data_IF_312447539544
#
_entry.id   IF_312447539544
#
_cell.length_a   1.000
_cell.length_b   1.000
_cell.length_c   1.000
_cell.angle_alpha   90.00
_cell.angle_beta   90.00
_cell.angle_gamma   90.00
#
_symmetry.space_group_name_H-M   'P 1'
#
loop_
_entity.id
_entity.type
_entity.pdbx_description
1 polymer ?
#
# COMPACT_ATOMS: atom_id res chain seq x y z
N UNK A 1 21.80 -0.83 -4.80
CA UNK A 1 22.85 0.43 -6.04
C UNK A 1 21.56 1.23 -6.20
N UNK A 2 21.58 2.18 -5.56
CA UNK A 2 20.21 3.39 -5.89
C UNK A 2 21.17 4.15 -7.44
N UNK A 3 20.84 4.14 -8.18
CA UNK A 3 21.01 5.41 -8.98
C UNK A 3 20.43 5.48 -10.02
N UNK A 4 19.62 6.43 -10.03
CA UNK A 4 19.19 8.04 -10.34
C UNK A 4 19.28 9.06 -9.63
N UNK A 5 20.68 9.33 -10.17
CA UNK A 5 20.99 10.69 -9.93
C UNK A 5 20.21 11.32 -11.55
N UNK A 6 19.28 11.91 -10.93
CA UNK A 6 18.74 12.77 -12.03
C UNK A 6 19.29 14.54 -11.26
N UNK A 7 19.98 15.03 -12.03
CA UNK A 7 20.70 16.22 -11.46
C UNK A 7 20.15 17.30 -11.04
N UNK A 8 18.20 17.37 -11.06
CA UNK A 8 17.61 18.27 -10.57
C UNK A 8 17.37 17.63 -9.01
N UNK A 9 17.83 16.10 -8.47
CA UNK A 9 17.32 15.55 -6.89
C UNK A 9 18.68 15.96 -5.99
N UNK A 10 18.52 17.13 -5.12
CA UNK A 10 19.92 17.71 -4.52
C UNK A 10 20.06 16.01 -3.28
N UNK A 11 21.55 16.03 -3.05
CA UNK A 11 22.11 15.20 -2.27
C UNK A 11 20.99 14.62 -0.95
N UNK A 12 20.66 13.10 -1.11
CA UNK A 12 19.70 12.54 -0.23
C UNK A 12 19.98 12.27 1.80
N UNK A 13 21.58 13.11 1.48
CA UNK A 13 21.78 12.78 3.40
C UNK A 13 21.31 14.01 3.89
N UNK A 14 21.19 13.43 5.21
CA UNK A 14 20.60 14.25 6.16
C UNK A 14 19.90 15.71 6.31
N UNK A 15 21.64 16.49 5.86
CA UNK A 15 21.64 17.56 6.12
C UNK A 15 21.41 18.31 4.52
N UNK A 16 21.91 17.98 3.72
CA UNK A 16 21.36 18.22 2.66
C UNK A 16 19.81 18.31 2.18
N UNK A 17 18.87 17.63 2.67
CA UNK A 17 17.65 17.15 2.69
C UNK A 17 17.37 18.36 3.56
N UNK A 18 17.34 18.80 4.96
CA UNK A 18 17.06 19.42 5.97
C UNK A 18 17.56 20.83 5.41
N UNK A 19 18.16 21.27 4.95
CA UNK A 19 18.84 22.78 4.08
C UNK A 19 17.74 22.98 2.93
N UNK A 20 17.84 22.07 1.98
CA UNK A 20 17.05 22.50 0.69
C UNK A 20 15.73 22.25 1.26
N UNK A 21 15.08 21.23 1.94
CA UNK A 21 13.22 21.28 2.01
C UNK A 21 13.04 19.84 1.15
N UNK A 22 14.01 19.49 0.36
CA UNK A 22 14.08 18.49 -1.01
C UNK A 22 14.24 17.34 -0.71
N UNK A 23 13.68 15.89 -0.81
CA UNK A 23 14.13 14.60 -1.00
C UNK A 23 13.37 13.65 -1.76
N UNK A 24 13.97 12.54 -1.71
CA UNK A 24 13.14 11.14 -1.69
C UNK A 24 13.05 10.39 -0.63
N UNK A 25 12.54 9.07 -0.84
CA UNK A 25 12.29 8.35 0.04
C UNK A 25 13.66 8.07 1.01
N UNK A 26 14.78 7.80 0.50
CA UNK A 26 16.27 7.88 0.74
C UNK A 26 16.33 8.98 1.96
N UNK A 27 15.78 10.63 1.35
CA UNK A 27 16.07 11.85 2.23
C UNK A 27 15.46 11.21 3.24
N UNK A 28 14.00 11.34 3.21
CA UNK A 28 12.67 11.27 4.40
C UNK A 28 13.52 10.06 5.50
N UNK A 29 14.18 9.01 5.03
CA UNK A 29 14.58 7.89 5.86
C UNK A 29 16.15 8.83 6.78
N UNK A 30 16.73 9.22 5.84
CA UNK A 30 18.08 9.67 6.60
C UNK A 30 18.10 10.86 7.69
N UNK A 31 16.85 11.69 6.70
CA UNK A 31 16.46 12.91 7.78
C UNK A 31 16.17 12.68 9.00
N UNK A 32 15.02 11.64 8.93
CA UNK A 32 14.23 10.50 10.68
C UNK A 32 15.54 10.00 11.33
N UNK A 33 16.65 9.46 10.77
CA UNK A 33 17.35 8.16 11.73
C UNK A 33 18.25 9.37 12.13
N UNK A 34 18.68 10.73 11.06
CA UNK A 34 19.68 11.85 11.81
C UNK A 34 19.26 12.34 13.88
N UNK A 35 17.67 12.83 12.90
CA UNK A 35 17.16 13.34 14.20
C UNK A 35 17.17 12.80 15.25
N UNK A 36 16.65 11.21 15.33
CA UNK A 36 16.69 10.72 15.82
C UNK A 36 17.99 10.43 17.38
N UNK A 37 19.08 10.44 16.42
CA UNK A 37 20.14 10.38 16.84
C UNK A 37 20.78 11.59 17.80
N UNK A 38 19.98 12.64 17.45
CA UNK A 38 20.12 14.08 18.12
C UNK A 38 19.25 14.00 19.64
N UNK A 39 18.16 13.42 19.42
CA UNK A 39 17.38 12.92 20.81
C UNK A 39 17.85 12.23 21.04
N UNK A 40 18.63 11.01 21.01
CA UNK A 40 19.00 9.91 21.63
C UNK A 40 17.95 8.99 20.90
N UNK A 41 17.01 8.74 20.05
CA UNK A 41 16.69 7.91 20.38
C UNK A 41 17.28 6.95 19.40
N UNK A 42 16.31 5.35 19.46
CA UNK A 42 17.12 4.24 18.26
C UNK A 42 16.55 3.93 16.61
N UNK A 43 16.77 4.58 15.81
CA UNK A 43 16.08 4.90 14.41
C UNK A 43 16.88 4.12 13.53
N UNK A 44 16.71 2.86 12.52
CA UNK A 44 17.02 2.51 11.59
C UNK A 44 16.66 2.99 10.24
N UNK A 45 17.40 2.81 9.16
CA UNK A 45 17.06 3.11 7.45
C UNK A 45 17.31 2.10 7.29
N UNK A 46 16.12 1.75 6.66
CA UNK A 46 15.56 -0.38 6.17
C UNK A 46 15.22 0.36 4.53
N UNK A 47 16.12 -0.55 3.91
CA UNK A 47 15.99 -0.87 1.96
C UNK A 47 15.44 -1.73 1.69
N UNK A 48 14.33 -1.53 0.28
CA UNK A 48 13.70 -2.53 0.29
C UNK A 48 12.84 -2.59 -1.32
N UNK A 49 11.99 -3.20 -1.68
CA UNK A 49 11.31 -3.14 -2.43
C UNK A 49 9.93 -2.26 -2.21
N UNK A 50 9.15 -1.46 -2.59
CA UNK A 50 7.74 -1.02 -2.26
C UNK A 50 6.84 -1.87 -3.64
N UNK A 51 5.13 -1.95 -3.59
CA UNK A 51 4.40 -2.77 -4.34
C UNK A 51 3.60 -1.42 -4.12
N UNK A 52 3.41 -1.15 -5.47
CA UNK A 52 2.50 0.08 -5.93
C UNK A 52 0.64 -0.57 -6.43
N UNK A 53 1.26 -1.64 -7.15
CA UNK A 53 -0.29 -2.53 -7.56
C UNK A 53 -0.05 -4.08 -7.20
N UNK A 54 -0.92 -4.79 -7.92
CA UNK A 54 -1.20 -5.59 -7.66
C UNK A 54 0.53 -6.84 -8.52
N UNK A 55 0.67 -5.93 -9.30
CA UNK A 55 2.17 -6.66 -10.53
C UNK A 55 3.19 -5.79 -10.26
N UNK A 56 2.93 -4.67 -10.06
CA UNK A 56 4.21 -3.88 -9.86
C UNK A 56 4.72 -3.14 -8.72
N UNK A 57 6.23 -3.62 -8.53
CA UNK A 57 7.04 -2.74 -7.86
C UNK A 57 7.52 -1.55 -8.33
N UNK A 58 7.69 -0.59 -7.34
CA UNK A 58 8.07 0.76 -7.66
C UNK A 58 9.59 0.73 -7.84
N UNK A 59 9.49 1.25 -9.22
CA UNK A 59 11.05 1.18 -10.20
C UNK A 59 12.06 1.86 -9.16
N UNK A 60 13.21 1.28 -8.71
CA UNK A 60 14.28 2.04 -8.32
C UNK A 60 14.59 1.87 -6.65
N UNK A 61 13.69 0.87 -6.46
CA UNK A 61 14.14 0.38 -4.56
C UNK A 61 13.35 1.63 -3.76
N UNK A 62 12.99 1.47 -2.44
CA UNK A 62 12.37 2.15 -1.67
C UNK A 62 13.23 2.32 0.01
N UNK A 63 12.92 3.39 0.84
CA UNK A 63 13.44 3.24 1.39
C UNK A 63 12.35 3.89 2.71
N UNK A 64 12.38 3.43 4.10
CA UNK A 64 12.00 3.70 5.21
C UNK A 64 12.35 3.55 6.79
N UNK A 65 11.76 3.42 7.84
CA UNK A 65 12.71 3.53 9.08
C UNK A 65 12.04 2.35 9.94
N UNK A 66 12.57 1.56 10.92
CA UNK A 66 12.22 1.06 12.04
C UNK A 66 13.06 2.05 13.05
N UNK A 67 11.84 1.76 13.98
CA UNK A 67 11.74 3.32 15.14
C UNK A 67 11.86 2.05 16.70
N UNK A 68 12.72 2.13 17.56
CA UNK A 68 12.62 1.43 18.46
C UNK A 68 12.04 2.14 19.78
N UNK A 69 10.86 1.72 20.27
CA UNK A 69 9.83 2.09 21.39
C UNK A 69 9.73 1.58 22.47
N UNK A 70 10.15 1.33 23.82
CA UNK A 70 9.73 0.65 24.87
C UNK A 70 10.87 -0.99 24.51
N UNK A 71 11.94 -0.95 23.76
CA UNK A 71 12.51 -1.77 23.52
C UNK A 71 12.18 -2.78 22.43
N UNK A 72 11.00 -2.57 21.55
CA UNK A 72 10.13 -3.30 20.48
C UNK A 72 10.75 -2.67 19.29
N UNK A 73 10.54 -2.66 18.23
CA UNK A 73 11.09 -2.24 16.82
C UNK A 73 9.15 -2.26 16.15
N UNK A 74 9.48 -1.04 15.50
CA UNK A 74 7.92 -0.58 14.69
C UNK A 74 8.56 0.02 13.37
N UNK A 75 7.90 0.08 12.27
CA UNK A 75 7.79 0.67 11.18
C UNK A 75 7.39 1.82 10.72
N UNK A 76 7.78 2.61 10.27
CA UNK A 76 7.70 4.29 9.34
C UNK A 76 8.31 4.49 8.54
N UNK A 77 7.11 4.85 7.51
CA UNK A 77 7.37 5.53 6.12
C UNK A 77 6.81 6.57 5.96
N UNK A 78 7.93 7.82 6.62
CA UNK A 78 7.67 9.20 6.30
C UNK A 78 7.14 9.68 4.54
N UNK A 79 8.01 9.23 4.12
CA UNK A 79 7.76 9.39 2.65
C UNK A 79 6.04 9.40 2.14
N UNK A 80 5.33 8.25 2.39
CA UNK A 80 4.29 8.03 1.89
C UNK A 80 3.02 8.33 2.78
N UNK A 81 3.36 8.95 4.05
CA UNK A 81 2.32 9.82 4.90
C UNK A 81 3.25 11.52 4.73
N UNK A 82 3.74 11.23 4.08
CA UNK A 82 4.00 13.54 3.51
C UNK A 82 2.91 13.58 2.71
N UNK A 83 2.68 12.66 1.26
CA UNK A 83 2.03 13.22 0.23
C UNK A 83 1.83 12.19 -1.04
N UNK A 84 1.43 12.20 -1.98
CA UNK A 84 2.06 11.88 -3.10
C UNK A 84 2.39 12.75 -4.49
N UNK A 85 2.89 12.21 -5.50
CA UNK A 85 3.30 12.51 -6.60
C UNK A 85 2.52 12.42 -8.38
N UNK A 86 2.18 13.27 -8.32
CA UNK A 86 1.00 13.37 -9.81
C UNK A 86 2.34 13.71 -10.79
N UNK A 87 2.86 13.12 -11.60
CA UNK A 87 3.89 13.28 -12.59
C UNK A 87 4.80 13.72 -12.28
N UNK A 88 5.37 15.13 -12.19
CA UNK A 88 6.42 16.04 -11.44
C UNK A 88 6.03 16.81 -10.54
N UNK A 89 4.34 16.72 -10.10
CA UNK A 89 4.06 17.57 -9.05
C UNK A 89 4.12 16.82 -7.56
N UNK A 90 4.47 17.35 -6.27
CA UNK A 90 4.51 16.92 -5.62
C UNK A 90 3.15 17.53 -4.58
N UNK A 91 2.18 16.70 -4.40
CA UNK A 91 1.06 16.92 -3.34
C UNK A 91 1.14 17.22 -2.02
N UNK A 92 1.42 17.74 -1.24
CA UNK A 92 1.74 17.49 0.37
C UNK A 92 0.19 17.22 1.10
N UNK A 93 -0.04 15.61 1.62
CA UNK A 93 -1.10 15.51 1.77
C UNK A 93 -1.04 14.22 3.45
N UNK A 94 -0.65 14.82 4.38
CA UNK A 94 -0.03 14.07 5.58
C UNK A 94 -1.42 13.37 6.07
N UNK A 95 -0.65 12.01 6.33
CA UNK A 95 -1.34 10.78 6.49
C UNK A 95 -0.76 10.26 8.33
N UNK A 96 -1.02 9.36 8.63
CA UNK A 96 -0.45 8.60 9.67
C UNK A 96 -0.85 7.03 8.90
N UNK A 97 -0.78 6.61 7.92
CA UNK A 97 -0.75 5.17 7.12
C UNK A 97 0.12 4.40 7.95
N UNK A 98 1.51 4.70 7.46
CA UNK A 98 2.74 3.82 7.91
C UNK A 98 2.95 4.70 9.14
N UNK A 99 2.31 4.90 9.74
CA UNK A 99 3.40 5.58 11.29
C UNK A 99 2.91 4.35 12.24
N UNK A 100 4.06 3.47 12.82
CA UNK A 100 4.11 2.75 14.15
C UNK A 100 2.99 1.58 13.15
N UNK A 101 3.28 1.35 12.16
CA UNK A 101 2.00 0.80 11.29
C UNK A 101 2.21 -1.49 11.29
N UNK A 102 1.45 -1.80 12.44
CA UNK A 102 1.70 -3.38 11.95
C UNK A 102 2.30 -4.16 10.95
N UNK A 103 3.29 -5.01 11.36
CA UNK A 103 4.12 -5.34 10.34
C UNK A 103 3.43 -5.98 9.23
N UNK A 104 2.08 -6.92 9.63
CA UNK A 104 1.16 -7.69 8.59
C UNK A 104 0.62 -6.38 7.63
N UNK A 105 0.47 -5.86 7.72
CA UNK A 105 -0.17 -4.28 7.31
C UNK A 105 0.94 -3.51 6.62
N UNK A 106 1.70 -3.54 7.16
CA UNK A 106 3.31 -2.91 6.64
C UNK A 106 3.79 -3.50 5.29
N UNK A 107 3.62 -5.02 5.42
CA UNK A 107 4.22 -5.87 4.55
C UNK A 107 3.61 -6.47 3.56
N UNK A 108 2.19 -6.15 3.18
CA UNK A 108 1.65 -5.96 2.11
C UNK A 108 1.95 -5.09 0.78
N UNK A 109 2.78 -4.12 1.51
CA UNK A 109 3.12 -3.14 0.18
C UNK A 109 5.26 -2.55 0.07
N UNK A 110 5.65 -3.42 1.30
CA UNK A 110 6.88 -3.48 1.90
C UNK A 110 7.61 -4.19 1.90
N UNK A 111 8.90 -4.86 1.00
CA UNK A 111 9.43 -5.79 0.96
C UNK A 111 11.07 -5.39 1.45
N UNK A 112 11.37 -5.30 2.70
CA UNK A 112 12.79 -5.37 3.23
C UNK A 112 13.94 -6.26 2.28
N UNK A 113 15.21 -5.50 2.51
CA UNK A 113 16.34 -6.63 1.70
C UNK A 113 16.94 -7.72 2.58
N UNK A 114 16.80 -7.32 3.93
CA UNK A 114 16.61 -7.79 4.94
C UNK A 114 15.76 -8.59 5.95
N UNK A 115 15.43 -9.95 5.80
CA UNK A 115 14.24 -10.29 6.60
C UNK A 115 13.82 -9.65 7.92
N UNK A 116 14.63 -9.63 8.94
CA UNK A 116 14.58 -9.12 10.15
C UNK A 116 13.78 -7.87 9.77
N UNK A 117 13.59 -7.02 9.49
CA UNK A 117 13.52 -5.98 9.00
C UNK A 117 11.61 -6.19 8.35
N UNK A 118 11.18 -7.44 8.21
CA UNK A 118 9.93 -7.19 8.00
C UNK A 118 9.21 -7.15 9.37
N UNK A 119 9.70 -7.62 10.67
CA UNK A 119 9.49 -7.72 11.90
C UNK A 119 8.60 -8.68 12.13
N UNK A 120 7.89 -9.75 11.54
CA UNK A 120 6.77 -10.55 11.54
C UNK A 120 7.19 -11.95 12.21
N UNK A 121 6.55 -12.58 12.97
CA UNK A 121 7.05 -13.55 13.49
C UNK A 121 7.33 -14.74 12.37
N UNK A 122 6.72 -14.67 11.42
CA UNK A 122 7.08 -15.68 10.69
C UNK A 122 7.64 -14.75 9.23
N UNK A 123 8.89 -14.20 8.94
CA UNK A 123 9.04 -13.90 7.73
C UNK A 123 8.21 -14.56 6.11
N UNK A 124 8.06 -14.28 5.42
CA UNK A 124 7.72 -14.17 4.19
C UNK A 124 8.96 -14.18 2.97
N UNK A 125 8.99 -14.91 2.00
CA UNK A 125 9.67 -14.74 0.84
C UNK A 125 8.56 -13.70 -0.38
N UNK A 126 9.83 -12.98 -1.13
CA UNK A 126 9.39 -12.27 -1.96
C UNK A 126 8.14 -12.68 -3.18
N UNK A 127 8.32 -13.84 -3.51
CA UNK A 127 7.18 -14.57 -3.65
C UNK A 127 5.19 -14.81 -3.35
N UNK A 128 5.72 -14.85 -1.97
CA UNK A 128 4.72 -14.65 -1.49
C UNK A 128 4.27 -12.90 -0.77
N UNK A 129 5.21 -12.19 -0.73
CA UNK A 129 5.14 -11.29 -0.64
C UNK A 129 4.34 -10.18 -2.35
N UNK A 130 4.32 -10.89 -3.20
CA UNK A 130 3.68 -10.18 -4.94
C UNK A 130 2.32 -11.42 -4.73
N UNK A 131 2.17 -12.22 -3.97
CA UNK A 131 0.96 -13.02 -4.02
C UNK A 131 -0.43 -12.24 -3.20
N UNK A 132 0.67 -11.76 -1.76
CA UNK A 132 -0.66 -11.23 -0.89
C UNK A 132 -1.76 -10.40 -1.70
N UNK A 133 -3.09 -10.53 -1.36
CA UNK A 133 -3.91 -9.49 -1.61
C UNK A 133 -3.47 -8.00 -1.20
N UNK A 134 -3.68 -6.74 -2.57
CA UNK A 134 -3.51 -5.52 -2.97
C UNK A 134 -3.74 -4.93 -1.63
N UNK A 135 -3.69 -4.51 -0.62
CA UNK A 135 -4.99 -3.96 0.42
C UNK A 135 -4.02 -2.80 1.20
N UNK A 136 -4.16 -2.25 1.19
CA UNK A 136 -3.91 -0.96 1.44
C UNK A 136 -4.13 -0.16 2.91
N UNK A 137 -3.52 0.31 3.47
CA UNK A 137 -3.28 0.63 5.33
C UNK A 137 -5.02 1.13 6.06
N UNK A 138 -5.93 1.83 4.89
CA UNK A 138 -6.67 2.44 5.29
C UNK A 138 -7.80 1.45 5.17
N UNK A 139 -7.97 0.09 4.41
CA UNK A 139 -8.41 -1.24 4.61
C UNK A 139 -8.58 -1.33 5.98
N UNK A 140 -7.53 -1.60 6.47
CA UNK A 140 -7.40 -2.01 7.89
C UNK A 140 -7.74 -1.12 9.19
N UNK A 141 -7.54 0.25 8.92
CA UNK A 141 -7.99 1.50 9.54
C UNK A 141 -9.77 1.16 9.15
N UNK A 142 -10.53 1.33 8.45
CA UNK A 142 -11.98 0.95 8.39
C UNK A 142 -12.38 -0.29 9.59
N UNK A 143 -11.07 -1.38 10.03
CA UNK A 143 -11.21 -2.21 11.13
C UNK A 143 -12.12 -3.67 9.82
N UNK A 144 -11.58 -3.38 8.70
CA UNK A 144 -11.98 -4.60 7.67
C UNK A 144 -11.19 -5.73 7.41
N UNK A 145 -11.05 -6.86 7.40
CA UNK A 145 -10.58 -8.19 7.42
C UNK A 145 -10.74 -8.87 6.17
N UNK A 146 -10.14 -9.17 5.27
CA UNK A 146 -10.47 -10.22 4.05
C UNK A 146 -10.66 -11.41 4.82
N UNK A 147 -11.84 -11.91 3.75
CA UNK A 147 -11.95 -13.87 3.38
C UNK A 147 -11.40 -14.07 3.00
N UNK A 148 -11.96 -13.84 1.82
CA UNK A 148 -11.65 -14.10 0.53
C UNK A 148 -11.57 -13.31 -0.75
N UNK A 149 -10.70 -13.28 -1.50
CA UNK A 149 -9.58 -14.34 -1.82
C UNK A 149 -7.83 -14.31 -1.12
N UNK A 150 -7.50 -15.40 -0.40
CA UNK A 150 -6.15 -14.57 -0.24
C UNK A 150 -5.18 -14.72 -1.17
N UNK A 151 -5.17 -14.67 -2.20
CA UNK A 151 -4.32 -14.21 -3.44
C UNK A 151 -4.49 -12.63 -3.94
N UNK A 152 -3.87 -11.82 -4.66
CA UNK A 152 -3.98 -10.75 -5.08
C UNK A 152 -4.58 -10.84 -6.86
N UNK A 153 -3.85 -11.97 -7.19
CA UNK A 153 -4.28 -12.64 -8.52
C UNK A 153 -4.86 -13.99 -8.53
N UNK A 154 -6.33 -13.89 -9.39
CA UNK A 154 -6.87 -15.19 -8.93
C UNK A 154 -7.31 -15.62 -11.02
N UNK A 155 -7.80 -16.96 -10.95
CA UNK A 155 -8.65 -17.25 -12.08
C UNK A 155 -10.07 -17.63 -11.44
N UNK A 156 -11.12 -16.86 -12.46
CA UNK A 156 -12.35 -17.14 -12.07
C UNK A 156 -13.50 -17.35 -13.54
N UNK A 157 -14.27 -18.09 -13.24
CA UNK A 157 -15.46 -18.21 -14.36
C UNK A 157 -15.62 -16.43 -14.55
N UNK A 158 -17.03 -16.49 -14.96
CA UNK A 158 -18.21 -14.88 -15.33
C UNK A 158 -18.26 -14.31 -13.92
N UNK A 159 -17.40 -14.46 -12.99
CA UNK A 159 -17.47 -13.38 -12.07
C UNK A 159 -16.52 -14.06 -10.80
N UNK A 160 -16.24 -12.54 -10.08
CA UNK A 160 -14.85 -12.76 -9.13
C UNK A 160 -16.07 -12.34 -7.83
N UNK A 161 -15.83 -13.12 -6.69
CA UNK A 161 -16.45 -12.78 -5.83
C UNK A 161 -15.21 -12.47 -4.50
N UNK A 162 -15.69 -11.03 -3.41
CA UNK A 162 -14.76 -10.99 -2.68
C UNK A 162 -15.38 -11.00 -1.32
N UNK A 163 -15.16 -11.37 -0.34
CA UNK A 163 -15.64 -11.59 1.12
C UNK A 163 -15.50 -10.81 2.12
N UNK A 164 -15.80 -9.93 2.93
CA UNK A 164 -14.89 -8.97 4.02
C UNK A 164 -15.57 -9.07 5.47
N UNK A 165 -15.08 -9.35 6.40
CA UNK A 165 -15.42 -8.83 7.10
C UNK A 165 -16.04 -7.27 7.89
N UNK A 166 -16.87 -6.93 8.50
CA UNK A 166 -16.64 -5.48 8.52
C UNK A 166 -17.25 -5.16 9.72
N UNK A 167 -16.87 -5.46 11.09
CA UNK A 167 -17.04 -5.67 12.22
C UNK A 167 -17.85 -3.49 12.72
N UNK A 168 -17.17 -2.98 12.04
CA UNK A 168 -16.84 -1.46 12.34
C UNK A 168 -18.24 -0.82 11.30
N UNK A 169 -19.22 -1.46 10.79
CA UNK A 169 -19.80 -1.43 10.09
C UNK A 169 -19.59 -0.07 8.76
N UNK A 170 -18.40 -0.42 8.49
CA UNK A 170 -17.87 0.35 6.91
C UNK A 170 -18.47 0.32 5.81
N UNK A 171 -18.68 1.48 4.92
CA UNK A 171 -19.36 1.60 3.89
C UNK A 171 -18.49 0.64 2.60
N UNK A 172 -18.88 -0.01 1.72
CA UNK A 172 -18.19 -0.60 0.76
C UNK A 172 -18.60 0.14 -0.63
N UNK A 173 -17.44 0.40 -1.59
CA UNK A 173 -18.14 0.12 -3.00
C UNK A 173 -17.07 -0.70 -3.59
N UNK A 174 -17.07 -1.39 -4.68
CA UNK A 174 -16.09 -1.72 -5.61
C UNK A 174 -16.45 -1.82 -7.34
N UNK A 175 -15.61 -1.73 -7.79
CA UNK A 175 -15.38 -1.64 -9.47
C UNK A 175 -15.25 -2.48 -9.85
N UNK A 176 -14.98 -3.05 -11.46
CA UNK A 176 -14.14 -3.53 -12.07
C UNK A 176 -14.09 -3.15 -13.02
N UNK A 177 -12.85 -3.17 -13.77
CA UNK A 177 -12.64 -2.34 -15.31
C UNK A 177 -11.36 -4.02 -15.75
N UNK A 178 -11.34 -3.48 -17.41
CA UNK A 178 -10.18 -4.70 -18.07
C UNK A 178 -8.96 -3.91 -17.39
N UNK A 179 -7.70 -4.69 -17.44
CA UNK A 179 -6.59 -4.39 -16.67
C UNK A 179 -6.00 -3.14 -17.40
N UNK A 180 -6.17 -2.99 -19.23
CA UNK A 180 -5.28 -2.12 -19.88
C UNK A 180 -6.68 -0.96 -20.30
N UNK A 181 -7.75 -0.78 -19.18
CA UNK A 181 -8.15 0.28 -19.74
C UNK A 181 -7.76 1.69 -19.04
N UNK A 182 -8.04 2.56 -20.28
CA UNK A 182 -7.41 3.89 -19.41
C UNK A 182 -7.32 4.05 -17.80
N UNK A 183 -6.41 4.50 -17.41
CA UNK A 183 -6.66 5.65 -15.84
C UNK A 183 -8.24 6.19 -15.51
N UNK A 184 -8.45 6.91 -16.88
CA UNK A 184 -9.74 7.87 -16.55
C UNK A 184 -11.10 6.42 -16.54
N UNK A 185 -10.94 5.39 -17.16
CA UNK A 185 -11.80 4.71 -16.99
C UNK A 185 -12.58 4.07 -15.51
N UNK A 186 -13.83 4.81 -15.20
CA UNK A 186 -14.23 4.62 -14.29
C UNK A 186 -14.35 2.63 -13.62
N UNK A 187 -14.33 2.16 -14.74
CA UNK A 187 -14.99 0.97 -14.70
C UNK A 187 -16.61 0.71 -14.65
N UNK A 188 -17.00 -0.48 -14.46
CA UNK A 188 -18.05 -1.02 -13.93
C UNK A 188 -18.60 -1.24 -12.23
N UNK A 189 -19.93 -0.97 -11.82
CA UNK A 189 -20.08 -1.32 -10.71
C UNK A 189 -20.38 -2.57 -10.59
N UNK A 190 -19.95 -3.22 -8.88
CA UNK A 190 -20.13 -4.71 -8.53
C UNK A 190 -21.58 -4.31 -7.58
N UNK A 191 -22.15 -5.86 -7.21
CA UNK A 191 -22.68 -5.40 -6.50
C UNK A 191 -22.39 -5.77 -5.21
N UNK A 192 -22.40 -5.05 -4.22
CA UNK A 192 -21.91 -5.32 -3.09
C UNK A 192 -23.36 -5.35 -1.99
N UNK A 193 -23.22 -6.54 -0.93
CA UNK A 193 -24.13 -6.64 0.06
C UNK A 193 -23.59 -6.51 1.06
N UNK A 194 -24.10 -5.28 1.50
CA UNK A 194 -23.83 -4.76 2.78
C UNK A 194 -23.99 -5.96 3.97
N UNK A 195 -23.49 -5.32 4.73
CA UNK A 195 -23.84 -6.10 6.48
C UNK A 195 -22.46 -6.42 7.52
N UNK A 196 -22.51 -6.77 8.36
CA UNK A 196 -21.30 -7.61 9.27
C UNK A 196 -20.17 -8.40 8.27
N UNK A 197 -20.89 -9.22 7.21
CA UNK A 197 -19.73 -9.83 6.76
C UNK A 197 -20.24 -9.44 5.21
N UNK A 198 -19.22 -8.27 4.59
CA UNK A 198 -20.08 -8.04 2.93
C UNK A 198 -19.43 -8.73 2.23
N UNK A 199 -20.30 -9.30 1.52
CA UNK A 199 -19.95 -9.81 0.15
C UNK A 199 -20.08 -8.94 -1.29
N UNK A 200 -18.88 -8.81 -2.10
CA UNK A 200 -18.91 -8.00 -3.53
C UNK A 200 -18.49 -8.62 -4.54
N UNK A 201 -19.88 -9.17 -5.82
CA UNK A 201 -19.81 -9.91 -6.79
C UNK A 201 -19.41 -8.74 -8.27
N UNK A 202 -18.44 -8.66 -8.52
CA UNK A 202 -17.73 -8.12 -9.80
C UNK A 202 -18.38 -9.34 -10.72
N UNK A 203 -19.04 -9.06 -12.54
CA UNK A 203 -19.13 -9.56 -13.31
C UNK A 203 -18.45 -9.24 -14.20
N UNK A 204 -17.56 -10.34 -15.14
CA UNK A 204 -17.13 -10.11 -16.38
C UNK A 204 -18.01 -10.10 -17.93
N UNK A 205 -17.63 -9.27 -18.25
CA UNK A 205 -18.78 -9.27 -19.72
C UNK A 205 -18.14 -10.16 -20.68
N UNK A 206 -17.38 -10.82 -20.66
CA UNK A 206 -15.93 -12.01 -21.43
C UNK A 206 -14.38 -12.01 -20.58
N UNK A 207 -14.47 -12.85 -21.38
CA UNK A 207 -12.54 -13.48 -21.06
C UNK A 207 -11.92 -12.31 -21.37
N UNK A 208 -11.15 -12.53 -19.92
CA UNK A 208 -9.94 -11.13 -20.10
C UNK A 208 -9.21 -11.11 -18.55
N UNK A 209 -8.47 -10.55 -18.56
CA UNK A 209 -7.88 -9.74 -17.17
C UNK A 209 -8.45 -8.33 -16.93
N UNK A 210 -8.75 -8.61 -15.37
CA UNK A 210 -9.32 -7.77 -15.07
C UNK A 210 -9.07 -6.77 -13.89
N UNK A 211 -8.98 -5.59 -13.33
CA UNK A 211 -9.09 -4.92 -12.18
C UNK A 211 -10.08 -5.29 -11.08
N UNK A 212 -10.23 -5.35 -10.25
CA UNK A 212 -11.74 -5.58 -9.25
C UNK A 212 -10.82 -4.90 -8.20
N UNK A 213 -11.38 -3.17 -7.61
CA UNK A 213 -10.87 -1.84 -7.18
C UNK A 213 -12.02 -1.72 -5.88
N UNK A 214 -11.65 -1.65 -4.81
CA UNK A 214 -12.47 -1.83 -3.23
C UNK A 214 -11.95 -0.66 -3.52
N UNK A 215 -13.48 -0.03 -2.47
CA UNK A 215 -13.04 1.46 -2.03
C UNK A 215 -14.27 1.18 -0.53
N UNK A 216 -13.73 1.87 0.02
CA UNK A 216 -14.29 1.80 1.59
C UNK A 216 -14.17 3.47 2.12
N UNK A 217 -15.62 4.00 3.04
CA UNK A 217 -16.65 4.80 3.38
C UNK A 217 -16.61 4.67 4.59
N UNK A 218 -16.49 5.84 5.75
CA UNK A 218 -17.60 5.83 6.45
C UNK A 218 -18.84 6.10 6.82
N UNK A 219 -19.58 6.89 5.68
CA UNK A 219 -20.83 7.39 5.53
C UNK A 219 -21.73 7.28 4.31
N UNK A 220 -22.70 6.61 4.49
CA UNK A 220 -23.35 5.57 3.27
C UNK A 220 -22.86 6.90 1.59
N UNK A 221 -23.07 8.30 2.16
CA UNK A 221 -22.88 9.18 0.88
C UNK A 221 -21.59 10.14 0.96
N UNK A 222 -20.83 9.52 1.55
CA UNK A 222 -19.45 10.53 1.74
C UNK A 222 -18.49 10.45 0.99
N UNK A 223 -16.99 10.19 1.45
CA UNK A 223 -15.84 10.24 0.53
C UNK A 223 -15.57 8.73 0.90
N UNK A 224 -15.38 8.09 -0.32
CA UNK A 224 -14.85 6.77 -0.57
C UNK A 224 -13.14 6.69 -1.16
N UNK A 225 -12.32 6.11 0.26
CA UNK A 225 -10.85 5.87 -0.57
C UNK A 225 -10.38 4.56 -0.94
N UNK A 226 -10.18 4.67 -2.10
CA UNK A 226 -9.26 3.27 -2.59
C UNK A 226 -8.69 2.44 -1.59
N UNK A 227 -9.27 1.34 -1.28
CA UNK A 227 -8.72 0.03 -0.23
C UNK A 227 -7.66 -0.81 -0.76
N UNK A 228 -8.03 -0.97 -1.61
CA UNK A 228 -7.33 -2.41 -2.20
C UNK A 228 -8.33 -2.82 -3.90
N UNK A 229 -6.93 -3.61 -4.25
CA UNK A 229 -6.78 -4.16 -5.90
C UNK A 229 -6.75 -5.57 -6.09
N UNK A 230 -7.52 -6.41 -6.56
CA UNK A 230 -7.22 -7.89 -7.18
C UNK A 230 -7.25 -7.54 -8.61
N UNK A 231 -6.84 -8.36 -9.35
CA UNK A 231 -6.64 -8.87 -10.78
C UNK A 231 -7.08 -10.29 -10.52
N UNK A 232 -8.06 -10.27 -11.40
CA UNK A 232 -9.47 -11.49 -11.91
C UNK A 232 -8.97 -11.87 -13.36
N UNK A 233 -8.44 -13.31 -13.52
CA UNK A 233 -8.52 -13.49 -14.84
C UNK A 233 -10.30 -14.48 -15.09
N UNK A 234 -10.79 -13.85 -16.13
CA UNK A 234 -12.04 -14.78 -16.47
C UNK A 234 -11.90 -15.44 -17.72
N UNK A 235 -12.40 -16.82 -17.27
CA UNK A 235 -11.73 -17.55 -18.36
C UNK A 235 -12.97 -18.65 -18.39
N UNK A 236 -14.53 -18.74 -19.16
CA UNK A 236 -15.30 -19.34 -19.57
C UNK A 236 -14.91 -20.73 -20.02
#
# INVERSE_FOLDING_TARGET
MYKRQDDTIPAQDARSVFDSRKGVCAGYANLLSAMAKVTGDEVATVVGDARTDVDTIGGGGHAWNAAKIGGKWYLIDATWDSGHVNGRAFTKAYSTNYLLTPPEIFGVDHYPEQDRWQLRARPIDRGEFMRQPMLRARFFMHGLKLNKPDRSQVTVGSSFEIEVDNPRGAFMLARVKPKHAPEADQGERCSVLPGPSIRVTCPFPSDGVYRALLFAGREQYGTYSHVGTFEAVSRR
#
